data_IF_665535503418
#
_entry.id   IF_665535503418
#
_cell.length_a   1.000
_cell.length_b   1.000
_cell.length_c   1.000
_cell.angle_alpha   90.00
_cell.angle_beta   90.00
_cell.angle_gamma   90.00
#
_symmetry.space_group_name_H-M   'P 1'
#
loop_
_entity.id
_entity.type
_entity.pdbx_description
1 polymer ?
#
# COMPACT_ATOMS: atom_id res chain seq x y z
N UNK A 1 4.55 20.99 -11.10
CA UNK A 1 3.85 20.08 -10.98
C UNK A 1 4.05 18.89 -9.95
N UNK A 2 2.75 18.68 -8.59
CA UNK A 2 2.82 17.94 -7.45
C UNK A 2 3.64 17.00 -7.77
N UNK A 3 4.59 16.69 -7.41
CA UNK A 3 5.78 15.64 -7.78
C UNK A 3 5.35 14.66 -6.57
N UNK A 4 4.94 14.88 -5.02
CA UNK A 4 4.11 14.23 -4.05
C UNK A 4 3.18 13.30 -4.18
N UNK A 5 1.96 13.29 -5.11
CA UNK A 5 1.24 12.87 -5.14
C UNK A 5 1.39 11.53 -5.82
N UNK A 6 0.38 10.79 -5.69
CA UNK A 6 0.82 8.47 -5.66
C UNK A 6 -0.43 8.47 -6.68
N UNK A 7 -0.37 7.56 -7.94
CA UNK A 7 -1.45 7.25 -8.14
C UNK A 7 -1.91 6.05 -7.72
N UNK A 8 -3.08 5.86 -7.44
CA UNK A 8 -4.41 4.80 -6.88
C UNK A 8 -4.22 3.49 -7.56
N UNK A 9 -3.90 2.29 -6.87
CA UNK A 9 -3.72 1.16 -7.51
C UNK A 9 -2.22 0.95 -7.90
N UNK A 10 -1.75 1.96 -7.10
CA UNK A 10 -0.01 1.62 -7.29
C UNK A 10 0.50 0.35 -6.59
N UNK A 11 1.13 -0.46 -7.05
CA UNK A 11 1.81 -1.40 -5.89
C UNK A 11 2.86 -0.64 -4.93
N UNK A 12 2.22 -1.51 -3.80
CA UNK A 12 3.56 -1.12 -2.59
C UNK A 12 3.99 -2.03 -1.53
N UNK A 13 4.74 -1.69 -1.17
CA UNK A 13 5.72 -2.24 0.38
C UNK A 13 5.29 -2.03 1.58
N UNK A 14 4.37 -2.72 2.42
CA UNK A 14 3.96 -1.77 3.52
C UNK A 14 5.09 -2.86 4.86
N UNK A 15 5.60 -1.69 5.25
CA UNK A 15 7.05 -2.21 6.15
C UNK A 15 6.74 -2.56 7.04
N UNK A 16 6.84 -3.66 7.93
CA UNK A 16 6.73 -4.03 9.08
C UNK A 16 7.85 -3.31 10.28
N UNK A 17 7.30 -2.10 11.11
CA UNK A 17 8.20 -1.41 12.01
C UNK A 17 8.25 -1.88 13.04
N UNK A 18 7.95 -3.26 13.08
CA UNK A 18 7.87 -3.64 14.61
C UNK A 18 9.50 -4.41 14.88
N UNK A 19 9.81 -3.55 15.70
CA UNK A 19 11.68 -3.40 16.29
C UNK A 19 11.96 -5.00 16.66
N UNK A 20 11.23 -6.01 17.08
CA UNK A 20 11.38 -7.51 17.04
C UNK A 20 11.22 -8.22 16.72
N UNK A 21 11.31 -8.16 15.01
CA UNK A 21 10.64 -8.79 13.89
C UNK A 21 11.72 -10.08 13.92
N UNK A 22 11.57 -11.46 14.02
CA UNK A 22 12.34 -12.39 14.20
C UNK A 22 13.17 -11.94 12.69
N UNK A 23 14.50 -13.02 13.25
CA UNK A 23 15.40 -13.29 11.77
C UNK A 23 14.58 -13.53 10.61
N UNK A 24 13.72 -14.42 10.59
CA UNK A 24 12.97 -14.65 9.26
C UNK A 24 11.61 -14.60 9.15
N UNK A 25 11.32 -13.35 9.63
CA UNK A 25 10.14 -12.57 9.54
C UNK A 25 9.61 -11.57 7.92
N UNK A 26 9.00 -11.54 7.45
CA UNK A 26 8.89 -10.79 6.18
C UNK A 26 8.73 -9.32 6.84
N UNK A 27 10.76 -8.46 5.92
CA UNK A 27 10.63 -7.42 6.49
C UNK A 27 9.24 -6.29 6.44
N UNK A 28 8.74 -6.70 5.20
CA UNK A 28 7.13 -5.98 4.90
C UNK A 28 6.15 -6.63 4.04
N UNK A 29 5.20 -6.42 4.04
CA UNK A 29 4.11 -6.51 3.04
C UNK A 29 3.95 -5.85 1.77
N UNK A 30 3.40 -6.95 0.73
CA UNK A 30 3.29 -6.32 -0.35
C UNK A 30 1.38 -5.81 -0.16
N UNK A 31 1.15 -4.72 -0.77
CA UNK A 31 -0.27 -4.03 -0.83
C UNK A 31 -0.35 -2.95 -2.37
N UNK A 32 -1.55 -2.06 -2.39
CA UNK A 32 -1.91 -1.31 -3.33
C UNK A 32 -2.21 -0.17 -2.50
N UNK A 33 -1.63 0.67 -3.05
CA UNK A 33 -2.28 2.65 -2.47
C UNK A 33 -3.49 2.56 -2.60
N UNK A 34 -4.27 2.83 -1.89
CA UNK A 34 -6.20 2.95 -1.94
C UNK A 34 -6.05 4.83 -1.48
N UNK A 35 -5.24 5.17 -0.70
CA UNK A 35 -5.28 6.60 -0.74
C UNK A 35 -4.36 7.21 0.28
N UNK A 36 -4.97 8.64 0.70
CA UNK A 36 -4.30 9.31 2.14
C UNK A 36 -5.01 9.61 2.99
N UNK A 37 -4.43 9.09 4.61
CA UNK A 37 -5.30 9.17 5.64
C UNK A 37 -6.03 10.74 6.01
N UNK A 38 -7.54 10.85 5.67
CA UNK A 38 -8.24 11.77 6.53
C UNK A 38 -8.24 12.42 8.21
N UNK A 39 -7.39 12.12 8.66
CA UNK A 39 -7.04 12.42 9.84
C UNK A 39 -5.34 12.17 10.24
N UNK A 40 -5.06 11.83 9.82
CA UNK A 40 -2.97 11.69 9.59
C UNK A 40 -2.50 11.77 8.62
N UNK A 41 -0.65 11.79 9.05
CA UNK A 41 0.13 11.80 7.51
C UNK A 41 0.40 10.66 7.44
N UNK A 42 -0.81 9.92 6.92
CA UNK A 42 -0.32 8.40 6.60
C UNK A 42 -1.24 8.10 5.53
N UNK A 43 -0.54 6.64 4.77
CA UNK A 43 -1.24 6.36 3.69
C UNK A 43 -2.31 5.35 4.39
N UNK A 44 -3.27 4.68 2.91
CA UNK A 44 -4.84 4.34 3.00
C UNK A 44 -3.65 3.25 1.97
N UNK A 45 -3.64 2.07 3.00
CA UNK A 45 -3.34 1.24 1.70
C UNK A 45 -4.14 -0.43 2.29
N UNK A 46 -4.31 -1.59 1.17
CA UNK A 46 -5.03 -2.75 1.07
C UNK A 46 -3.67 -3.77 1.00
N UNK A 47 -3.47 -4.20 2.23
CA UNK A 47 -2.09 -5.33 2.54
C UNK A 47 -3.08 -6.57 2.02
N UNK A 48 -2.31 -7.25 1.07
CA UNK A 48 -2.64 -8.24 0.35
C UNK A 48 -2.69 -9.50 1.22
N UNK A 49 -1.78 -9.44 2.44
CA UNK A 49 -1.93 -10.59 3.50
C UNK A 49 -3.05 -10.51 4.29
N UNK A 50 -3.49 -9.75 4.90
CA UNK A 50 -4.49 -9.60 5.88
C UNK A 50 -5.89 -9.42 4.97
N UNK A 51 -5.89 -8.80 4.07
CA UNK A 51 -7.07 -8.08 3.18
C UNK A 51 -7.91 -7.73 3.45
N UNK A 52 -7.05 -6.58 4.08
CA UNK A 52 -7.71 -5.12 4.67
C UNK A 52 -6.98 -3.85 4.56
N UNK A 53 -7.98 -2.91 4.34
CA UNK A 53 -7.07 -1.22 4.13
C UNK A 53 -6.94 -0.80 5.89
N UNK A 54 -5.67 -0.86 5.76
CA UNK A 54 -5.12 -0.34 6.97
C UNK A 54 -3.85 0.95 6.86
N UNK A 55 -4.29 2.11 7.37
CA UNK A 55 -3.73 2.96 7.47
C UNK A 55 -1.91 2.71 7.89
N UNK A 56 -1.32 3.48 7.12
CA UNK A 56 0.50 3.05 7.20
C UNK A 56 1.16 4.42 7.02
N UNK A 57 2.33 4.68 7.46
CA UNK A 57 3.77 5.71 7.56
C UNK A 57 4.45 5.22 6.76
N UNK A 58 4.74 3.64 6.94
CA UNK A 58 5.91 3.53 6.59
C UNK A 58 5.67 2.40 5.02
N UNK A 59 5.39 3.10 4.06
CA UNK A 59 5.60 2.63 3.03
C UNK A 59 6.51 2.57 1.65
N UNK A 60 6.88 1.77 0.64
CA UNK A 60 7.73 2.46 -0.32
C UNK A 60 6.89 1.76 -1.30
N UNK A 61 6.63 2.72 -1.96
CA UNK A 61 6.03 3.01 -3.59
C UNK A 61 7.33 2.29 -4.74
N UNK A 62 6.21 1.24 -5.30
CA UNK A 62 6.69 0.27 -6.08
C UNK A 62 7.06 1.14 -7.75
N UNK A 63 7.20 2.12 -7.90
CA UNK A 63 7.00 3.55 -8.72
C UNK A 63 7.38 2.63 -10.32
N UNK A 64 8.38 1.90 -10.25
CA UNK A 64 9.11 1.36 -11.44
C UNK A 64 8.37 0.01 -11.89
N UNK A 65 7.73 -0.73 -12.04
CA UNK A 65 6.73 -1.72 -12.69
C UNK A 65 5.39 -0.61 -12.76
N UNK A 66 5.42 -0.79 -14.23
CA UNK A 66 4.78 -0.24 -15.19
C UNK A 66 3.32 -0.54 -14.71
N UNK A 67 2.26 0.11 -14.72
CA UNK A 67 1.01 -0.48 -13.85
C UNK A 67 0.05 -0.81 -15.31
N UNK A 68 0.42 -2.13 -15.46
CA UNK A 68 -0.07 -2.77 -16.64
C UNK A 68 -1.49 -2.34 -16.76
N UNK A 69 -1.78 -1.32 -18.12
CA UNK A 69 -2.71 -0.62 -18.52
C UNK A 69 -4.07 -2.03 -18.30
N UNK A 70 -5.23 -1.58 -17.87
CA UNK A 70 -6.26 -2.82 -17.79
C UNK A 70 -6.22 -3.80 -16.94
N UNK A 71 -5.01 -3.57 -16.05
CA UNK A 71 -5.04 -4.59 -14.55
C UNK A 71 -5.21 -3.97 -13.45
N UNK A 72 -5.98 -2.70 -13.26
CA UNK A 72 -6.62 -2.20 -12.35
C UNK A 72 -7.32 -3.31 -11.86
N UNK A 73 -7.00 -4.18 -10.49
CA UNK A 73 -7.98 -5.08 -9.40
C UNK A 73 -9.30 -4.48 -9.49
N UNK A 74 -10.18 -5.79 -10.31
CA UNK A 74 -11.84 -5.65 -10.18
C UNK A 74 -12.15 -5.27 -8.31
N UNK A 75 -11.13 -6.24 -7.94
CA UNK A 75 -11.73 -5.86 -6.62
C UNK A 75 -11.49 -4.69 -5.56
N UNK A 76 -10.63 -3.82 -6.50
CA UNK A 76 -10.64 -2.20 -5.77
C UNK A 76 -12.17 -1.41 -5.74
N UNK A 77 -12.78 -1.98 -6.24
CA UNK A 77 -14.06 -1.90 -5.79
C UNK A 77 -15.75 -2.37 -5.45
N UNK A 78 -14.68 -3.53 -4.92
CA UNK A 78 -15.41 -4.46 -3.72
C UNK A 78 -14.97 -4.07 -2.51
N UNK A 79 -13.78 -3.21 -2.27
CA UNK A 79 -13.30 -3.31 -1.14
C UNK A 79 -14.81 -2.26 -0.30
N UNK A 80 -15.12 -2.90 1.04
CA UNK A 80 -16.26 -1.94 1.53
C UNK A 80 -14.88 -1.25 2.64
N UNK A 81 -15.58 0.05 2.50
CA UNK A 81 -14.52 1.40 3.34
C UNK A 81 -14.81 1.54 4.36
#
# INVERSE_FOLDING_TARGET
AIGFLKPFGCHVMILNTLDNLGKFEAKGDGGYFIGYSMSSKAFRVFNKRTRRVEENLHVEFLENKAIEKGTGPNWLFDIDF
#
